data_IF_076976567921
#
_entry.id   IF_076976567921
#
_cell.length_a   1.000
_cell.length_b   1.000
_cell.length_c   1.000
_cell.angle_alpha   90.00
_cell.angle_beta   90.00
_cell.angle_gamma   90.00
#
_symmetry.space_group_name_H-M   'P 1'
#
loop_
_entity.id
_entity.type
_entity.pdbx_description
1 polymer ?
#
# COMPACT_ATOMS: atom_id res chain seq x y z
N UNK A 1 33.12 -8.30 -23.98
CA UNK A 1 31.55 -8.98 -23.05
C UNK A 1 31.32 -7.49 -22.14
N UNK A 2 30.63 -6.70 -23.37
CA UNK A 2 29.98 -5.22 -21.78
C UNK A 2 28.88 -5.84 -20.98
N UNK A 3 29.53 -6.12 -19.77
CA UNK A 3 28.41 -6.09 -19.08
C UNK A 3 26.77 -5.58 -18.84
N UNK A 4 26.05 -5.72 -19.46
CA UNK A 4 24.28 -5.35 -19.36
C UNK A 4 24.30 -5.22 -17.92
N UNK A 5 25.02 -4.00 -17.20
CA UNK A 5 24.06 -3.99 -15.97
C UNK A 5 22.61 -2.83 -16.09
N UNK A 6 21.93 -3.33 -16.15
CA UNK A 6 20.75 -2.41 -16.47
C UNK A 6 20.54 -2.90 -14.62
N UNK A 7 20.28 -1.75 -14.60
CA UNK A 7 19.80 -1.33 -13.29
C UNK A 7 18.57 -1.52 -12.48
N UNK A 8 17.99 -2.40 -13.75
CA UNK A 8 16.29 -2.94 -13.46
C UNK A 8 16.06 -4.23 -13.94
N UNK A 9 17.09 -5.00 -13.97
CA UNK A 9 17.11 -6.26 -14.01
C UNK A 9 16.59 -7.18 -13.51
N UNK A 10 16.43 -6.48 -11.77
CA UNK A 10 16.13 -7.19 -10.61
C UNK A 10 14.03 -6.96 -10.66
N UNK A 11 13.70 -5.84 -11.44
CA UNK A 11 12.44 -5.47 -11.09
C UNK A 11 11.60 -6.59 -11.85
N UNK A 12 10.60 -7.03 -10.95
CA UNK A 12 9.75 -8.61 -11.54
C UNK A 12 8.51 -8.10 -11.23
N UNK A 13 7.35 -8.84 -11.74
CA UNK A 13 5.74 -8.44 -12.01
C UNK A 13 5.68 -9.32 -9.88
N UNK A 14 4.99 -8.63 -9.53
CA UNK A 14 4.28 -9.20 -7.53
C UNK A 14 3.73 -11.14 -8.18
N UNK A 15 4.09 -11.56 -7.40
CA UNK A 15 3.79 -12.90 -7.10
C UNK A 15 2.36 -12.85 -6.14
N UNK A 16 1.72 -13.60 -6.11
CA UNK A 16 0.28 -13.79 -5.27
C UNK A 16 0.58 -14.25 -3.52
N UNK A 17 1.51 -14.68 -4.07
CA UNK A 17 2.60 -15.08 -2.50
C UNK A 17 2.94 -14.08 -1.48
N UNK A 18 3.43 -12.44 -2.31
CA UNK A 18 4.03 -11.42 -1.40
C UNK A 18 3.20 -10.67 -1.20
N UNK A 19 1.85 -10.55 -2.10
CA UNK A 19 0.77 -9.90 -1.61
C UNK A 19 0.63 -9.54 -0.04
N UNK A 20 0.74 -10.72 0.79
CA UNK A 20 0.31 -10.26 1.83
C UNK A 20 1.21 -9.88 2.80
N UNK A 21 2.29 -9.75 2.59
CA UNK A 21 3.90 -9.22 2.85
C UNK A 21 3.95 -7.70 2.23
N UNK A 22 3.50 -7.49 0.85
CA UNK A 22 3.24 -6.00 0.33
C UNK A 22 2.17 -5.82 1.21
N UNK A 23 0.78 -5.75 1.38
CA UNK A 23 0.37 -5.13 1.96
C UNK A 23 0.31 -4.70 3.61
N UNK A 24 0.96 -5.65 4.39
CA UNK A 24 1.35 -5.39 5.80
C UNK A 24 2.68 -4.43 5.71
N UNK A 25 3.11 -4.25 4.71
CA UNK A 25 4.24 -2.94 4.97
C UNK A 25 3.82 -2.04 4.51
N UNK A 26 2.92 -1.76 3.45
CA UNK A 26 2.16 -0.77 3.20
C UNK A 26 1.35 -0.18 4.40
N UNK A 27 0.64 -0.87 5.05
CA UNK A 27 0.07 -0.48 5.94
C UNK A 27 1.00 0.24 7.26
N UNK A 28 1.86 -0.23 7.59
CA UNK A 28 3.08 -0.12 8.11
C UNK A 28 3.46 1.14 8.66
N UNK A 29 4.04 0.96 6.96
CA UNK A 29 4.29 2.58 6.25
C UNK A 29 3.83 3.79 6.85
N UNK A 30 3.89 4.55 7.50
CA UNK A 30 3.66 6.84 8.26
C UNK A 30 3.43 7.26 7.49
N UNK A 31 4.19 7.19 6.16
CA UNK A 31 3.71 8.16 4.64
C UNK A 31 3.03 7.60 3.92
N UNK A 32 2.50 6.44 3.76
CA UNK A 32 1.80 6.27 3.13
C UNK A 32 0.40 6.35 4.04
N UNK A 33 0.72 6.14 4.77
CA UNK A 33 -0.61 5.87 6.31
C UNK A 33 -1.44 7.67 6.15
N UNK A 34 0.03 8.98 6.01
CA UNK A 34 -0.68 10.17 6.34
C UNK A 34 -0.89 10.91 4.79
N UNK A 35 -0.35 10.16 3.80
CA UNK A 35 -0.65 10.26 2.29
C UNK A 35 -1.79 9.86 1.70
N UNK A 36 -2.89 8.96 2.30
CA UNK A 36 -4.42 8.86 2.46
C UNK A 36 -5.22 9.65 3.42
N UNK A 37 -4.63 9.72 4.27
CA UNK A 37 -4.98 10.79 5.35
C UNK A 37 -5.24 12.35 4.91
N UNK A 38 -4.29 12.81 3.61
CA UNK A 38 -4.14 13.97 3.55
C UNK A 38 -4.84 13.81 2.33
N UNK A 39 -5.26 13.14 1.32
CA UNK A 39 -5.34 12.89 0.67
C UNK A 39 -7.58 12.53 0.35
N UNK A 40 -7.77 12.11 1.33
CA UNK A 40 -8.96 11.67 2.49
C UNK A 40 -10.04 13.09 2.96
N UNK A 41 -8.89 13.70 3.70
CA UNK A 41 -9.00 14.69 4.55
C UNK A 41 -8.58 15.96 4.75
N UNK A 42 -8.32 16.23 3.64
CA UNK A 42 -7.27 17.26 3.26
C UNK A 42 -7.74 19.05 3.74
N UNK A 43 -8.86 18.59 4.13
CA UNK A 43 -9.34 20.32 4.81
C UNK A 43 -9.91 19.78 6.42
N UNK A 44 -9.29 18.72 6.82
CA UNK A 44 -9.52 18.68 8.67
C UNK A 44 -8.02 19.02 9.26
N UNK A 45 -7.45 19.25 10.34
CA UNK A 45 -6.98 19.68 11.04
C UNK A 45 -5.69 18.58 11.14
N UNK A 46 -4.87 18.93 11.43
CA UNK A 46 -3.47 18.50 11.78
C UNK A 46 -3.78 17.33 12.58
N UNK A 47 -4.51 17.74 13.76
CA UNK A 47 -4.76 16.66 14.98
C UNK A 47 -5.24 16.15 14.85
N UNK A 48 -6.30 15.78 14.34
CA UNK A 48 -7.61 14.91 13.44
C UNK A 48 -6.94 13.72 12.85
N UNK A 49 -5.90 14.10 11.75
CA UNK A 49 -5.12 13.18 11.07
C UNK A 49 -4.22 12.53 11.70
N UNK A 50 -3.60 12.79 12.83
CA UNK A 50 -3.18 12.25 13.66
C UNK A 50 -3.90 10.84 14.63
N UNK A 51 -5.06 11.31 15.31
CA UNK A 51 -5.92 10.79 15.97
C UNK A 51 -6.50 9.64 14.57
N UNK A 52 -6.69 9.58 13.27
CA UNK A 52 -7.32 9.10 12.81
C UNK A 52 -6.47 7.74 11.92
N UNK A 53 -5.27 8.15 11.94
CA UNK A 53 -3.91 7.43 11.65
C UNK A 53 -4.00 5.92 12.53
N UNK A 54 -4.56 5.33 13.13
CA UNK A 54 -4.66 4.01 13.91
C UNK A 54 -5.75 3.31 13.13
N UNK A 55 -6.89 4.10 13.43
CA UNK A 55 -7.53 3.83 12.95
C UNK A 55 -8.04 3.28 11.05
N UNK A 56 -7.10 4.32 10.36
CA UNK A 56 -7.30 4.00 8.85
C UNK A 56 -6.08 2.45 8.56
N UNK A 57 -5.22 2.35 9.81
CA UNK A 57 -4.30 1.43 9.61
C UNK A 57 -5.10 0.12 10.27
N UNK A 58 -6.31 -0.23 11.28
CA UNK A 58 -7.26 -1.47 11.16
C UNK A 58 -7.84 -1.48 9.95
N UNK A 59 -8.43 -0.36 9.74
CA UNK A 59 -9.59 -0.70 8.40
C UNK A 59 -8.76 -0.89 7.10
N UNK A 60 -7.49 -0.70 6.80
CA UNK A 60 -7.17 -1.27 5.56
C UNK A 60 -6.24 -2.73 5.90
N UNK A 61 -6.29 -2.77 6.79
CA UNK A 61 -5.63 -4.15 7.30
C UNK A 61 -6.72 -5.28 7.29
N UNK A 62 -8.08 -4.79 7.80
CA UNK A 62 -9.20 -5.13 7.85
C UNK A 62 -9.53 -5.15 6.02
N UNK A 63 -9.48 -4.79 5.55
CA UNK A 63 -10.21 -4.35 3.93
C UNK A 63 -9.57 -5.18 3.17
N UNK A 64 -8.07 -5.08 3.15
CA UNK A 64 -7.24 -5.88 1.93
C UNK A 64 -6.75 -7.45 2.46
N UNK A 65 -7.27 -7.63 4.14
CA UNK A 65 -7.02 -9.01 4.45
C UNK A 65 -7.55 -10.23 3.51
N UNK A 66 -8.76 -9.81 2.79
CA UNK A 66 -9.27 -10.22 2.07
C UNK A 66 -8.31 -10.41 0.80
N UNK A 67 -7.83 -9.67 0.27
CA UNK A 67 -7.41 -9.33 -0.73
C UNK A 67 -5.61 -10.61 -1.02
N UNK A 68 -5.66 -11.60 -1.71
CA UNK A 68 -4.49 -12.38 -1.35
C UNK A 68 -4.06 -12.64 -2.48
N UNK A 69 -4.67 -12.35 -4.14
CA UNK A 69 -3.82 -12.08 -5.11
C UNK A 69 -3.55 -10.92 -5.66
N UNK A 70 -2.48 -10.90 -7.35
CA UNK A 70 -2.50 -10.02 -7.30
C UNK A 70 -3.71 -9.70 -8.41
N UNK A 71 -4.73 -10.72 -8.53
CA UNK A 71 -5.67 -10.29 -9.66
C UNK A 71 -7.12 -9.48 -8.29
N UNK A 72 -6.96 -9.71 -7.57
CA UNK A 72 -8.29 -9.46 -6.41
C UNK A 72 -7.61 -8.21 -6.33
N UNK A 73 -6.81 -7.85 -6.38
CA UNK A 73 -6.17 -6.35 -6.05
C UNK A 73 -6.55 -5.41 -7.38
N UNK A 74 -5.97 -5.81 -8.79
CA UNK A 74 -6.06 -5.59 -9.87
C UNK A 74 -7.76 -5.19 -10.42
N UNK A 75 -8.71 -5.69 -9.84
CA UNK A 75 -10.02 -6.01 -10.04
C UNK A 75 -10.36 -4.45 -9.09
N UNK A 76 -9.97 -5.16 -7.74
CA UNK A 76 -10.07 -3.02 -6.98
C UNK A 76 -9.90 -2.11 -7.24
N UNK A 77 -8.98 -2.16 -8.17
CA UNK A 77 -8.18 -0.65 -8.48
C UNK A 77 -8.61 0.17 -9.88
N UNK A 78 -9.37 -1.12 -10.74
CA UNK A 78 -9.88 -0.78 -11.80
C UNK A 78 -11.22 -0.28 -11.64
N UNK A 79 -11.62 -0.39 -10.35
CA UNK A 79 -13.31 -0.01 -9.92
C UNK A 79 -13.22 1.45 -9.61
#
# INVERSE_FOLDING_TARGET
MTANNDPYIEIRPYNDEEIPAALDRLIKDDEFISAILNHRFANKAAWFKTLMSPIIRVYLKAKWSKLDSVEAIQLEVKK
#
